data_IF_573135521904
#
_entry.id   IF_573135521904
#
_cell.length_a   1.000
_cell.length_b   1.000
_cell.length_c   1.000
_cell.angle_alpha   90.00
_cell.angle_beta   90.00
_cell.angle_gamma   90.00
#
_symmetry.space_group_name_H-M   'P 1'
#
loop_
_entity.id
_entity.type
_entity.pdbx_description
1 polymer ?
#
# COMPACT_ATOMS: atom_id res chain seq x y z
N UNK A 1 -12.66 -14.39 70.36
CA UNK A 1 -12.24 -14.27 68.93
C UNK A 1 -13.78 -13.96 68.35
N UNK A 2 -14.22 -12.73 68.28
CA UNK A 2 -15.29 -12.00 67.96
C UNK A 2 -15.97 -13.18 66.65
N UNK A 3 -16.86 -13.74 66.73
CA UNK A 3 -17.76 -14.55 65.60
C UNK A 3 -17.84 -13.32 64.61
N UNK A 4 -17.36 -13.12 63.12
CA UNK A 4 -17.95 -12.57 62.38
C UNK A 4 -19.40 -12.77 61.62
N UNK A 5 -20.30 -11.55 61.93
CA UNK A 5 -21.56 -11.76 61.79
C UNK A 5 -21.48 -12.56 60.56
N UNK A 6 -23.03 -13.06 59.47
CA UNK A 6 -22.91 -13.71 58.42
C UNK A 6 -23.09 -12.97 57.48
N UNK A 7 -23.32 -11.65 57.98
CA UNK A 7 -23.63 -10.44 56.83
C UNK A 7 -22.27 -10.08 56.45
N UNK A 8 -21.20 -9.83 57.64
CA UNK A 8 -20.23 -9.18 57.37
C UNK A 8 -18.84 -10.68 56.35
N UNK A 9 -19.25 -12.17 56.57
CA UNK A 9 -18.97 -12.94 56.13
C UNK A 9 -19.04 -13.01 54.21
N UNK A 10 -20.92 -12.23 53.73
CA UNK A 10 -21.09 -12.54 52.86
C UNK A 10 -20.69 -10.79 52.38
N UNK A 11 -20.27 -10.26 52.72
CA UNK A 11 -20.60 -8.88 52.31
C UNK A 11 -18.70 -8.57 51.55
N UNK A 12 -18.00 -9.72 53.01
CA UNK A 12 -16.69 -9.74 52.31
C UNK A 12 -16.28 -10.63 50.90
N UNK A 13 -16.95 -11.26 50.88
CA UNK A 13 -17.10 -12.31 49.02
C UNK A 13 -17.72 -11.58 47.84
N UNK A 14 -18.68 -10.62 48.45
CA UNK A 14 -19.49 -9.49 47.47
C UNK A 14 -18.02 -8.20 47.01
N UNK A 15 -17.34 -8.12 47.47
CA UNK A 15 -16.41 -7.62 47.51
C UNK A 15 -15.87 -6.73 45.79
N UNK A 16 -15.46 -8.19 44.45
CA UNK A 16 -15.12 -8.15 43.42
C UNK A 16 -16.72 -7.29 43.06
N UNK A 17 -17.66 -8.73 42.62
CA UNK A 17 -19.24 -8.26 42.22
C UNK A 17 -19.07 -7.14 42.41
N UNK A 18 -19.11 -6.55 43.56
CA UNK A 18 -19.36 -4.83 44.38
C UNK A 18 -18.95 -3.68 43.36
N UNK A 19 -17.38 -4.61 43.43
CA UNK A 19 -16.90 -3.18 42.53
C UNK A 19 -17.00 -3.27 40.79
N UNK A 20 -17.16 -4.01 40.46
CA UNK A 20 -17.52 -4.50 39.21
C UNK A 20 -19.01 -3.99 38.68
N UNK A 21 -19.97 -3.74 39.73
CA UNK A 21 -21.08 -3.22 39.28
C UNK A 21 -20.80 -1.82 39.23
N UNK A 22 -20.16 -1.42 40.17
CA UNK A 22 -20.06 0.11 40.33
C UNK A 22 -19.61 0.53 39.49
N UNK A 23 -18.32 0.08 39.11
CA UNK A 23 -17.80 0.42 37.39
C UNK A 23 -18.35 0.26 36.44
N UNK A 24 -18.96 -0.25 36.20
CA UNK A 24 -20.12 -0.66 34.85
C UNK A 24 -21.45 0.81 35.27
N UNK A 25 -21.57 0.42 36.66
CA UNK A 25 -22.34 1.86 36.60
C UNK A 25 -21.87 2.63 36.45
N UNK A 26 -20.45 2.97 36.60
CA UNK A 26 -19.67 4.62 36.32
C UNK A 26 -19.63 4.31 34.67
N UNK A 27 -18.85 3.58 34.52
CA UNK A 27 -19.04 3.51 33.05
C UNK A 27 -20.46 4.21 32.09
N UNK A 28 -21.66 3.25 32.63
CA UNK A 28 -22.73 3.91 31.51
C UNK A 28 -23.12 5.14 31.91
N UNK A 29 -22.70 5.63 33.10
CA UNK A 29 -23.18 7.07 33.84
C UNK A 29 -21.83 8.15 32.74
N UNK A 30 -21.35 7.82 32.79
CA UNK A 30 -19.99 8.69 31.90
C UNK A 30 -20.52 8.65 30.66
N UNK A 31 -20.65 7.25 29.81
CA UNK A 31 -21.49 7.23 28.74
C UNK A 31 -22.20 7.84 28.13
N UNK A 32 -23.68 8.20 28.93
CA UNK A 32 -24.42 8.99 28.85
C UNK A 32 -24.21 10.16 28.75
N UNK A 33 -23.53 10.84 29.74
CA UNK A 33 -23.40 12.01 29.90
C UNK A 33 -22.37 12.70 29.26
N UNK A 34 -21.41 12.05 28.46
CA UNK A 34 -20.24 12.55 27.76
C UNK A 34 -20.12 11.99 26.52
N UNK A 35 -21.31 11.51 26.33
CA UNK A 35 -21.37 11.11 24.53
C UNK A 35 -21.56 12.01 23.45
N UNK A 36 -22.30 13.05 23.64
CA UNK A 36 -22.09 14.88 22.98
C UNK A 36 -20.21 14.83 22.83
N UNK A 37 -19.59 15.16 23.68
CA UNK A 37 -17.94 15.74 24.09
C UNK A 37 -17.29 14.57 23.04
N UNK A 38 -17.76 12.88 23.35
CA UNK A 38 -16.54 12.61 22.13
C UNK A 38 -17.17 12.79 20.98
N UNK A 39 -18.70 12.44 20.56
CA UNK A 39 -18.92 12.90 19.33
C UNK A 39 -18.58 14.22 18.57
N UNK A 40 -18.75 15.29 19.66
CA UNK A 40 -17.84 16.82 18.73
C UNK A 40 -16.17 16.74 18.65
N UNK A 41 -15.81 15.55 19.36
CA UNK A 41 -14.58 15.80 19.02
C UNK A 41 -14.29 15.07 17.56
N UNK A 42 -14.61 13.56 17.82
CA UNK A 42 -14.25 12.79 16.85
C UNK A 42 -14.54 13.31 15.33
N UNK A 43 -15.48 14.21 15.18
CA UNK A 43 -15.85 15.19 13.90
C UNK A 43 -14.70 16.12 13.70
N UNK A 44 -14.85 16.87 15.20
CA UNK A 44 -13.60 17.86 14.84
C UNK A 44 -11.97 16.97 14.36
N UNK A 45 -11.78 16.22 14.81
CA UNK A 45 -11.25 15.37 14.59
C UNK A 45 -10.70 14.60 13.08
N UNK A 46 -11.60 14.64 12.95
CA UNK A 46 -12.50 14.31 11.50
C UNK A 46 -12.00 15.24 10.01
N UNK A 47 -12.60 16.38 10.50
CA UNK A 47 -12.63 17.75 9.94
C UNK A 47 -10.99 18.07 9.69
N UNK A 48 -10.17 17.73 10.51
CA UNK A 48 -9.11 18.16 10.45
C UNK A 48 -8.20 16.96 9.78
N UNK A 49 -8.21 16.07 9.92
CA UNK A 49 -7.73 15.04 9.43
C UNK A 49 -8.07 15.19 8.37
N UNK A 50 -9.27 15.45 7.24
CA UNK A 50 -9.56 15.76 6.26
C UNK A 50 -8.99 17.16 5.26
N UNK A 51 -8.47 17.93 6.32
CA UNK A 51 -7.40 19.21 5.98
C UNK A 51 -8.96 20.26 5.54
N UNK A 52 -9.94 20.22 6.14
CA UNK A 52 -11.30 21.11 5.83
C UNK A 52 -10.76 22.30 5.82
N UNK A 53 -9.82 22.78 7.24
CA UNK A 53 -9.56 24.15 7.67
C UNK A 53 -8.38 25.23 6.53
N UNK A 54 -7.65 24.22 5.68
CA UNK A 54 -7.11 24.86 4.67
C UNK A 54 -7.75 25.21 3.74
N UNK A 55 -9.23 25.26 3.50
CA UNK A 55 -9.86 25.26 2.54
C UNK A 55 -11.20 26.26 2.89
N UNK A 56 -11.19 26.81 4.13
CA UNK A 56 -11.92 28.06 5.00
C UNK A 56 -11.04 29.04 4.92
N UNK A 57 -11.59 30.32 4.45
CA UNK A 57 -11.10 31.52 5.44
C UNK A 57 -10.82 31.52 6.64
N UNK A 58 -9.49 32.16 6.69
CA UNK A 58 -8.56 32.37 7.96
C UNK A 58 -9.90 32.49 9.67
N UNK A 59 -10.64 34.11 8.98
CA UNK A 59 -11.32 34.00 9.99
C UNK A 59 -12.58 33.30 9.99
N UNK A 60 -13.19 33.01 8.90
CA UNK A 60 -14.00 31.77 9.37
C UNK A 60 -13.81 30.42 9.91
N UNK A 61 -12.60 30.24 9.60
CA UNK A 61 -12.02 28.84 11.05
C UNK A 61 -11.95 29.44 12.56
N UNK A 62 -11.80 30.47 12.69
CA UNK A 62 -11.04 31.04 13.76
C UNK A 62 -12.94 31.05 14.66
N UNK A 63 -13.55 31.74 13.45
CA UNK A 63 -15.15 31.86 14.26
C UNK A 63 -16.00 30.34 14.33
N UNK A 64 -15.68 29.29 13.56
CA UNK A 64 -15.82 28.24 13.70
C UNK A 64 -15.25 26.86 14.94
N UNK A 65 -13.90 27.47 14.91
CA UNK A 65 -13.50 27.08 16.52
C UNK A 65 -13.70 27.64 17.48
N UNK A 66 -14.16 28.48 17.73
CA UNK A 66 -14.66 29.32 18.74
C UNK A 66 -16.17 28.99 18.80
N UNK A 67 -17.12 28.07 17.92
CA UNK A 67 -17.75 27.83 17.79
C UNK A 67 -18.13 26.12 18.58
N UNK A 68 -17.12 25.64 17.91
CA UNK A 68 -16.59 24.04 18.69
C UNK A 68 -16.19 24.71 20.11
N UNK A 69 -15.41 25.21 20.53
CA UNK A 69 -14.99 25.27 22.00
C UNK A 69 -16.11 25.66 22.79
N UNK A 70 -17.11 26.83 22.41
CA UNK A 70 -18.45 26.97 22.88
C UNK A 70 -19.45 25.81 23.50
N UNK A 71 -19.29 24.81 22.06
CA UNK A 71 -20.30 23.60 22.21
C UNK A 71 -19.31 22.59 23.17
N UNK A 72 -18.19 22.54 23.23
CA UNK A 72 -17.40 21.28 23.55
C UNK A 72 -17.58 22.02 25.19
N UNK A 73 -17.37 23.11 25.90
CA UNK A 73 -17.48 23.61 26.99
C UNK A 73 -19.44 23.81 27.80
N UNK A 74 -19.66 23.76 26.15
CA UNK A 74 -21.42 23.68 27.27
C UNK A 74 -21.84 22.34 27.06
N UNK A 75 -21.49 21.36 26.24
CA UNK A 75 -21.42 19.67 26.65
C UNK A 75 -20.82 19.50 27.72
N UNK A 76 -19.49 19.24 28.37
CA UNK A 76 -18.45 19.15 29.47
C UNK A 76 -19.93 19.58 30.37
N UNK A 77 -20.24 21.03 30.45
CA UNK A 77 -20.50 21.51 31.48
C UNK A 77 -21.91 20.65 32.33
N UNK A 78 -22.66 20.52 30.79
CA UNK A 78 -24.06 19.58 31.63
C UNK A 78 -23.74 18.25 31.25
N UNK A 79 -22.54 17.77 31.02
CA UNK A 79 -22.21 16.58 31.64
C UNK A 79 -21.63 16.22 32.85
N UNK A 80 -21.01 16.88 33.21
CA UNK A 80 -21.05 17.13 34.75
C UNK A 80 -21.93 17.99 35.53
N UNK A 81 -22.76 18.66 35.33
CA UNK A 81 -23.83 18.78 36.11
C UNK A 81 -24.67 16.99 36.09
N UNK A 82 -25.17 16.70 34.87
CA UNK A 82 -25.74 15.71 34.92
C UNK A 82 -25.11 14.60 35.32
N UNK A 83 -23.92 14.17 35.32
CA UNK A 83 -22.97 13.02 35.83
C UNK A 83 -23.46 13.04 38.00
N UNK A 84 -23.72 11.85 37.79
CA UNK A 84 -23.65 11.66 39.48
C UNK A 84 -22.88 10.05 39.81
N UNK A 85 -21.86 10.36 40.46
CA UNK A 85 -20.92 9.07 40.92
C UNK A 85 -22.16 7.80 41.66
N UNK A 86 -21.83 6.93 41.30
CA UNK A 86 -22.83 6.07 42.01
C UNK A 86 -22.16 5.67 42.98
N UNK A 87 -23.05 5.68 43.91
CA UNK A 87 -23.15 5.20 45.57
C UNK A 87 -23.23 3.64 45.62
N UNK A 88 -22.34 3.21 47.15
CA UNK A 88 -22.13 1.97 47.12
C UNK A 88 -23.35 1.45 47.72
N UNK A 89 -24.04 1.92 48.10
CA UNK A 89 -25.95 1.66 48.15
C UNK A 89 -26.42 1.46 47.25
N UNK A 90 -26.13 2.21 46.18
CA UNK A 90 -27.13 1.86 44.69
C UNK A 90 -26.40 1.24 44.08
N UNK A 91 -25.00 0.43 44.15
CA UNK A 91 -23.97 -0.89 43.90
C UNK A 91 -24.91 -1.79 44.65
N UNK A 92 -25.03 -1.44 45.15
CA UNK A 92 -25.88 -3.29 46.55
C UNK A 92 -27.00 -3.32 45.61
N UNK A 93 -28.05 -2.78 45.49
CA UNK A 93 -28.92 -2.72 45.17
C UNK A 93 -29.51 -2.80 44.04
N UNK A 94 -28.63 -2.69 43.04
CA UNK A 94 -28.50 -3.28 41.81
C UNK A 94 -27.90 -5.13 42.04
N UNK A 95 -27.12 -4.83 42.34
CA UNK A 95 -26.54 -6.44 42.48
C UNK A 95 -27.66 -7.37 43.33
N UNK A 96 -28.08 -6.91 44.07
CA UNK A 96 -29.48 -7.57 44.94
C UNK A 96 -30.52 -7.86 44.35
N UNK A 97 -31.47 -7.02 43.27
CA UNK A 97 -32.02 -7.09 41.87
C UNK A 97 -32.03 -8.31 40.99
N UNK A 98 -30.71 -8.69 40.93
CA UNK A 98 -30.28 -9.78 39.94
C UNK A 98 -30.75 -10.92 40.74
N UNK A 99 -30.61 -11.10 41.91
CA UNK A 99 -30.80 -12.71 42.85
C UNK A 99 -32.51 -12.64 43.18
N UNK A 100 -32.80 -13.89 43.04
CA UNK A 100 -34.10 -14.37 43.52
C UNK A 100 -34.25 -13.71 45.30
N UNK A 101 -35.16 -13.51 45.36
CA UNK A 101 -35.61 -13.40 46.92
C UNK A 101 -34.81 -11.94 47.54
N UNK A 102 -34.05 -10.75 47.05
CA UNK A 102 -33.00 -10.09 46.92
C UNK A 102 -32.31 -10.51 48.56
N UNK A 103 -31.29 -11.07 48.65
CA UNK A 103 -30.83 -12.13 49.68
C UNK A 103 -29.46 -11.40 50.74
N UNK A 104 -29.48 -9.86 49.92
CA UNK A 104 -27.85 -9.39 50.55
C UNK A 104 -29.17 -7.84 51.15
N UNK A 105 -29.85 -7.20 50.48
CA UNK A 105 -30.92 -6.44 51.82
C UNK A 105 -31.45 -7.74 53.00
N UNK A 106 -31.89 -8.84 52.48
CA UNK A 106 -32.53 -9.17 53.54
C UNK A 106 -30.85 -9.39 54.58
N UNK A 107 -29.96 -10.29 54.57
CA UNK A 107 -28.85 -10.15 55.16
C UNK A 107 -28.54 -8.66 56.27
N UNK A 108 -28.48 -7.49 55.55
CA UNK A 108 -28.71 -6.40 56.40
C UNK A 108 -29.54 -5.40 56.85
N UNK A 109 -30.77 -6.49 57.01
CA UNK A 109 -32.09 -6.58 57.40
C UNK A 109 -31.99 -6.84 59.03
N UNK A 110 -32.46 -6.22 60.18
CA UNK A 110 -32.71 -6.42 61.66
C UNK A 110 -33.99 -6.74 61.53
N UNK A 111 -34.61 -7.77 62.20
CA UNK A 111 -35.89 -8.33 63.19
C UNK A 111 -36.22 -6.96 64.16
N UNK A 112 -37.23 -6.73 63.46
CA UNK A 112 -38.25 -5.61 64.34
C UNK A 112 -38.30 -6.15 65.73
N UNK A 113 -39.39 -6.94 65.61
CA UNK A 113 -39.69 -7.74 66.77
C UNK A 113 -39.46 -8.83 67.48
N UNK A 114 -39.30 -9.87 68.38
CA UNK A 114 -39.29 -10.85 68.84
C UNK A 114 -37.58 -11.61 68.71
N UNK A 115 -36.88 -10.30 69.42
CA UNK A 115 -35.11 -10.59 69.06
C UNK A 115 -34.98 -11.33 70.53
N UNK A 116 -35.83 -11.21 71.55
CA UNK A 116 -35.19 -12.27 72.99
C UNK A 116 -35.86 -13.23 72.94
N UNK A 117 -37.09 -14.05 71.85
CA UNK A 117 -37.41 -15.20 71.79
C UNK A 117 -36.46 -16.20 71.15
N UNK A 118 -35.99 -16.76 71.91
CA UNK A 118 -35.12 -18.52 71.25
C UNK A 118 -35.47 -19.01 70.28
N UNK A 119 -36.79 -19.39 70.10
CA UNK A 119 -37.17 -19.83 68.80
C UNK A 119 -36.96 -18.86 67.23
N UNK A 120 -37.64 -17.88 67.63
CA UNK A 120 -37.34 -16.51 66.37
C UNK A 120 -35.62 -16.35 66.01
N UNK A 121 -34.93 -16.36 67.30
CA UNK A 121 -33.82 -16.16 66.79
C UNK A 121 -33.27 -17.22 65.59
N UNK A 122 -33.36 -18.71 66.51
CA UNK A 122 -33.31 -20.05 65.53
C UNK A 122 -33.92 -20.11 64.27
N UNK A 123 -35.19 -19.69 63.46
CA UNK A 123 -35.60 -19.27 62.34
C UNK A 123 -34.97 -18.51 61.63
N UNK A 124 -34.78 -17.04 62.53
CA UNK A 124 -33.75 -16.02 61.35
C UNK A 124 -32.51 -16.09 61.28
N UNK A 125 -32.17 -16.91 61.98
CA UNK A 125 -30.54 -17.63 61.88
C UNK A 125 -30.44 -18.79 60.91
N UNK A 126 -31.43 -19.14 60.33
CA UNK A 126 -31.76 -19.94 59.30
C UNK A 126 -32.48 -19.68 58.16
N UNK A 127 -32.80 -18.52 58.55
CA UNK A 127 -32.74 -17.50 57.08
C UNK A 127 -31.82 -16.94 56.25
N UNK A 128 -31.13 -16.50 57.92
CA UNK A 128 -30.09 -15.50 57.20
C UNK A 128 -28.93 -16.37 56.43
N UNK A 129 -28.51 -18.04 57.22
CA UNK A 129 -27.43 -18.70 56.36
C UNK A 129 -28.18 -18.91 54.71
N UNK A 130 -29.27 -19.56 54.92
CA UNK A 130 -30.10 -19.48 53.45
C UNK A 130 -29.63 -18.42 52.61
N UNK A 131 -29.72 -16.84 52.93
CA UNK A 131 -29.32 -15.48 52.05
C UNK A 131 -28.31 -15.61 51.98
N UNK A 132 -27.48 -15.60 52.93
CA UNK A 132 -26.19 -16.09 52.18
C UNK A 132 -25.59 -16.92 51.56
N UNK A 133 -26.17 -18.38 51.48
CA UNK A 133 -25.67 -19.23 50.64
C UNK A 133 -26.18 -18.79 48.72
N UNK A 134 -27.11 -17.80 48.64
CA UNK A 134 -27.90 -17.41 47.53
C UNK A 134 -26.93 -16.12 47.11
N UNK A 135 -26.32 -14.98 48.42
CA UNK A 135 -25.40 -14.09 47.92
C UNK A 135 -24.45 -14.10 47.69
N UNK A 136 -23.99 -15.75 47.61
CA UNK A 136 -22.68 -15.91 47.49
C UNK A 136 -22.85 -16.14 45.81
N UNK A 137 -23.85 -16.33 45.18
CA UNK A 137 -23.75 -16.55 43.70
C UNK A 137 -24.19 -15.18 42.90
N UNK A 138 -23.86 -14.21 43.37
CA UNK A 138 -23.65 -13.16 42.83
C UNK A 138 -22.56 -12.85 42.02
N UNK A 139 -23.07 -12.17 40.91
CA UNK A 139 -22.14 -11.81 39.59
C UNK A 139 -23.08 -10.15 39.19
N UNK A 140 -21.74 -10.02 39.23
CA UNK A 140 -21.87 -8.12 38.39
C UNK A 140 -22.88 -8.74 37.11
N UNK A 141 -23.72 -7.25 37.10
CA UNK A 141 -24.80 -6.99 36.24
C UNK A 141 -24.05 -6.69 35.03
N UNK A 142 -24.22 -6.39 33.29
CA UNK A 142 -24.07 -5.86 32.31
C UNK A 142 -24.31 -4.78 32.63
N UNK A 143 -23.05 -4.08 32.22
CA UNK A 143 -23.46 -2.29 32.13
C UNK A 143 -24.56 -2.15 30.78
N UNK A 144 -25.61 -1.20 31.24
CA UNK A 144 -26.52 -0.89 30.13
C UNK A 144 -26.11 0.26 29.64
N UNK A 145 -24.94 0.13 28.56
CA UNK A 145 -24.59 1.02 27.21
C UNK A 145 -25.97 1.47 26.35
N UNK A 146 -27.30 1.38 26.03
CA UNK A 146 -27.80 1.69 25.13
C UNK A 146 -28.05 3.24 25.05
N UNK A 147 -27.64 3.68 24.53
CA UNK A 147 -27.95 5.44 24.63
C UNK A 147 -28.61 5.80 23.27
N UNK A 148 -29.73 4.50 22.77
CA UNK A 148 -30.26 4.90 21.41
C UNK A 148 -31.86 6.17 21.94
N UNK A 149 -31.73 6.13 23.32
CA UNK A 149 -32.43 6.72 23.77
C UNK A 149 -32.51 8.09 23.76
N UNK A 150 -30.98 8.79 23.72
CA UNK A 150 -30.45 9.68 24.45
C UNK A 150 -29.88 10.19 23.08
N UNK A 151 -30.05 9.37 21.72
CA UNK A 151 -29.50 10.12 20.80
C UNK A 151 -30.29 9.03 19.71
N UNK A 152 -31.56 10.17 19.40
CA UNK A 152 -32.53 9.41 18.20
C UNK A 152 -32.44 9.90 16.74
N UNK A 153 -30.96 10.60 16.77
CA UNK A 153 -30.54 10.91 14.96
C UNK A 153 -29.07 9.96 14.89
N UNK A 154 -28.51 9.15 15.72
CA UNK A 154 -27.77 7.82 15.86
C UNK A 154 -26.06 9.03 15.75
N UNK A 155 -26.10 10.51 15.57
CA UNK A 155 -25.46 11.21 15.61
C UNK A 155 -23.47 10.40 16.01
N UNK A 156 -24.04 10.35 17.18
CA UNK A 156 -22.47 9.11 17.76
C UNK A 156 -22.13 8.01 16.24
N UNK A 157 -22.72 7.56 15.84
CA UNK A 157 -22.31 6.62 14.67
C UNK A 157 -21.73 7.64 13.25
N UNK A 158 -22.65 8.46 12.98
CA UNK A 158 -21.47 9.42 11.87
C UNK A 158 -20.51 9.97 12.56
N UNK A 159 -20.16 10.53 13.81
CA UNK A 159 -19.18 11.15 14.13
C UNK A 159 -18.20 9.86 14.59
N UNK A 160 -18.40 8.44 14.67
CA UNK A 160 -17.72 7.30 14.50
C UNK A 160 -17.24 6.97 13.21
N UNK A 161 -17.81 7.23 12.60
CA UNK A 161 -17.78 6.52 10.90
C UNK A 161 -16.95 7.75 10.35
N UNK A 162 -16.96 8.86 10.42
CA UNK A 162 -16.29 10.74 9.73
C UNK A 162 -14.90 9.71 10.54
N UNK A 163 -14.43 9.69 11.36
CA UNK A 163 -13.31 9.52 12.39
C UNK A 163 -12.49 8.25 11.80
N UNK A 164 -13.14 7.13 12.09
CA UNK A 164 -12.78 5.86 11.44
C UNK A 164 -12.47 5.99 9.81
N UNK A 165 -13.23 6.96 9.01
CA UNK A 165 -12.75 7.44 7.48
C UNK A 165 -11.69 8.36 7.90
N UNK A 166 -11.55 9.37 8.77
CA UNK A 166 -10.33 9.93 8.41
C UNK A 166 -9.11 8.74 8.97
N UNK A 167 -9.23 7.85 9.58
CA UNK A 167 -8.44 7.14 10.25
C UNK A 167 -7.84 6.67 9.06
N UNK A 168 -8.54 6.03 7.99
CA UNK A 168 -8.19 5.58 7.06
C UNK A 168 -7.61 6.46 5.72
N UNK A 169 -8.63 7.10 5.53
CA UNK A 169 -8.09 8.32 4.59
C UNK A 169 -7.61 9.67 4.83
N UNK A 170 -7.36 9.80 5.48
CA UNK A 170 -7.14 11.25 6.59
C UNK A 170 -5.04 11.21 6.74
N UNK A 171 -4.61 12.27 6.73
CA UNK A 171 -3.38 12.23 7.22
C UNK A 171 -2.91 12.71 8.81
N UNK A 172 -3.01 11.90 9.32
CA UNK A 172 -3.11 12.25 10.76
C UNK A 172 -1.92 13.29 11.49
N UNK A 173 -0.79 13.35 10.72
CA UNK A 173 0.15 14.84 10.23
C UNK A 173 -0.44 16.11 10.52
N UNK A 174 -1.77 16.39 9.34
CA UNK A 174 -2.24 17.48 9.41
C UNK A 174 -2.91 17.64 10.90
N UNK A 175 -3.42 16.60 11.22
CA UNK A 175 -4.18 17.37 13.31
C UNK A 175 -2.92 18.47 14.32
N UNK A 176 -1.92 17.75 13.63
CA UNK A 176 -0.69 18.18 13.97
C UNK A 176 -0.28 20.00 13.82
N UNK A 177 -0.71 20.29 12.66
CA UNK A 177 -0.75 21.51 12.25
C UNK A 177 -1.36 22.41 13.23
N UNK A 178 -2.55 21.94 14.06
CA UNK A 178 -2.87 23.10 14.89
C UNK A 178 -1.93 23.29 15.94
N UNK A 179 -1.31 23.13 16.14
CA UNK A 179 -0.11 23.67 16.88
C UNK A 179 0.07 25.15 15.69
N UNK A 180 0.39 24.67 14.73
CA UNK A 180 0.94 26.17 14.04
C UNK A 180 -0.35 27.28 13.60
N UNK A 181 -1.44 26.50 13.58
CA UNK A 181 -2.66 27.37 14.00
C UNK A 181 -2.93 28.07 15.22
N UNK A 182 -2.29 27.59 16.65
CA UNK A 182 -2.30 28.32 17.90
C UNK A 182 -1.56 28.74 17.85
N UNK A 183 -0.43 28.93 17.07
CA UNK A 183 0.99 29.96 17.41
C UNK A 183 0.41 31.14 16.84
N UNK A 184 -0.28 30.98 15.83
CA UNK A 184 -0.75 32.13 15.09
C UNK A 184 -1.71 33.38 15.67
N UNK A 185 -2.27 32.81 16.91
CA UNK A 185 -2.76 33.91 17.96
C UNK A 185 -1.52 34.84 18.41
N UNK A 186 -0.27 34.33 18.35
CA UNK A 186 0.75 35.56 18.41
C UNK A 186 0.79 36.04 16.91
N UNK A 187 -0.10 36.85 16.60
CA UNK A 187 -0.28 37.57 14.98
C UNK A 187 0.92 37.47 14.23
N UNK A 188 0.29 36.57 12.60
CA UNK A 188 1.59 36.90 11.66
C UNK A 188 2.42 38.30 11.97
N UNK A 189 3.71 37.78 12.35
CA UNK A 189 4.21 39.21 11.82
C UNK A 189 4.04 38.59 10.82
N UNK A 190 3.23 39.46 9.84
CA UNK A 190 2.98 39.37 8.27
C UNK A 190 4.83 39.27 7.88
N UNK A 191 5.85 38.67 7.70
CA UNK A 191 6.72 38.82 6.89
C UNK A 191 6.95 39.11 6.12
N UNK A 192 6.64 40.93 6.01
CA UNK A 192 6.45 41.49 5.12
C UNK A 192 8.00 42.06 4.57
N UNK A 193 8.75 41.15 4.54
CA UNK A 193 9.84 40.52 3.61
C UNK A 193 9.56 39.50 2.41
N UNK A 194 10.82 39.61 1.51
CA UNK A 194 10.50 38.80 0.48
C UNK A 194 10.41 36.95 1.48
N UNK A 195 9.77 36.47 0.97
CA UNK A 195 10.18 34.72 0.99
C UNK A 195 10.12 34.17 -0.36
N UNK A 196 10.10 32.51 -0.17
CA UNK A 196 10.66 31.70 -1.28
C UNK A 196 10.09 30.73 -1.02
N UNK A 197 9.09 29.89 -1.52
CA UNK A 197 9.33 28.51 -2.20
C UNK A 197 10.22 27.52 -3.03
N UNK A 198 10.96 26.47 -2.74
CA UNK A 198 11.49 25.83 -3.59
C UNK A 198 11.05 24.14 -3.70
N UNK A 199 11.14 23.51 -4.47
CA UNK A 199 10.88 22.15 -4.93
C UNK A 199 11.79 21.64 -5.67
N UNK A 200 11.65 20.07 -5.22
CA UNK A 200 12.80 19.06 -6.30
C UNK A 200 12.05 18.75 -7.19
N UNK A 201 11.18 18.26 -8.08
CA UNK A 201 10.33 17.09 -8.75
C UNK A 201 11.54 16.19 -9.52
N UNK A 202 11.38 15.13 -9.04
CA UNK A 202 12.73 14.28 -9.46
C UNK A 202 11.59 13.54 -11.00
N UNK A 203 12.24 13.05 -12.27
CA UNK A 203 11.27 12.78 -13.38
C UNK A 203 10.85 11.32 -12.66
N UNK A 204 9.15 11.28 -13.29
CA UNK A 204 7.88 10.43 -13.37
C UNK A 204 8.81 9.18 -12.83
N UNK A 205 9.00 8.67 -13.88
CA UNK A 205 9.68 6.71 -13.90
C UNK A 205 10.56 7.00 -12.60
N UNK A 206 11.32 7.44 -12.12
CA UNK A 206 11.80 7.24 -11.07
C UNK A 206 10.98 7.04 -9.67
N UNK A 207 9.80 7.18 -9.85
CA UNK A 207 8.72 6.79 -8.24
C UNK A 207 9.14 7.75 -6.95
N UNK A 208 10.14 8.51 -7.52
CA UNK A 208 11.01 9.20 -6.11
C UNK A 208 9.81 10.15 -5.44
N UNK A 209 9.66 10.61 -4.42
CA UNK A 209 8.39 11.88 -3.97
C UNK A 209 9.30 13.17 -4.68
N UNK A 210 8.65 14.43 -4.44
CA UNK A 210 8.87 15.79 -4.68
C UNK A 210 9.23 16.10 -3.24
N UNK A 211 10.76 16.28 -3.03
CA UNK A 211 11.47 17.41 -2.17
C UNK A 211 11.04 18.68 -2.07
N UNK A 212 10.78 19.22 -1.01
CA UNK A 212 10.92 20.42 -0.63
C UNK A 212 12.03 21.17 0.15
N UNK A 213 12.42 22.42 -0.87
CA UNK A 213 13.85 22.84 -0.14
C UNK A 213 13.83 23.45 0.86
N UNK A 214 12.87 24.08 1.44
CA UNK A 214 12.29 24.41 2.64
C UNK A 214 12.62 24.15 4.09
N UNK A 215 12.73 22.24 3.82
CA UNK A 215 12.52 21.35 5.10
C UNK A 215 13.70 20.44 5.02
N UNK A 216 14.37 20.93 3.56
CA UNK A 216 16.08 19.96 3.27
C UNK A 216 16.77 20.66 4.62
N UNK A 217 17.47 20.44 5.85
CA UNK A 217 18.01 20.98 6.95
C UNK A 217 19.74 20.72 6.49
N UNK A 218 19.64 19.61 5.76
CA UNK A 218 21.57 19.29 5.51
C UNK A 218 22.27 20.29 4.08
N UNK A 219 23.39 20.35 4.07
CA UNK A 219 23.60 21.07 3.23
C UNK A 219 24.24 20.80 1.66
N UNK A 220 23.75 19.45 1.55
CA UNK A 220 23.83 18.57 0.78
C UNK A 220 22.30 17.59 0.43
N UNK A 221 22.32 17.34 -0.67
CA UNK A 221 21.10 16.08 -1.17
C UNK A 221 21.09 15.86 -2.54
N UNK A 222 20.99 14.29 -2.39
CA UNK A 222 21.20 14.01 -3.93
C UNK A 222 20.10 13.82 -5.03
N UNK A 223 19.92 13.92 -6.25
CA UNK A 223 18.96 14.04 -6.92
C UNK A 223 18.94 13.12 -8.35
N UNK A 224 18.03 12.46 -9.19
CA UNK A 224 17.95 12.06 -10.65
C UNK A 224 18.77 12.96 -11.54
N UNK A 225 19.32 12.57 -12.52
CA UNK A 225 19.69 13.43 -13.23
C UNK A 225 18.27 13.70 -13.98
N UNK A 226 18.12 15.09 -14.53
CA UNK A 226 16.70 15.18 -15.59
C UNK A 226 16.06 15.99 -14.02
N UNK A 227 16.27 15.81 -12.87
CA UNK A 227 15.16 16.14 -11.90
C UNK A 227 15.26 17.84 -12.46
N UNK A 228 13.55 18.48 -11.75
CA UNK A 228 13.36 19.84 -12.28
C UNK A 228 13.33 20.27 -10.47
N UNK A 229 14.31 21.39 -10.47
CA UNK A 229 14.11 22.05 -9.48
C UNK A 229 13.03 23.50 -9.65
N UNK A 230 12.14 23.74 -9.03
CA UNK A 230 11.16 24.90 -9.19
C UNK A 230 11.18 25.91 -7.97
N UNK A 231 11.35 26.90 -8.58
CA UNK A 231 11.80 28.06 -7.18
C UNK A 231 10.32 29.25 -7.42
N UNK A 232 9.82 29.45 -6.26
CA UNK A 232 8.70 30.58 -6.42
C UNK A 232 9.29 31.62 -5.54
N UNK A 233 9.45 32.66 -5.49
CA UNK A 233 9.90 33.99 -4.48
C UNK A 233 8.41 34.74 -4.81
N UNK A 234 8.34 35.20 -3.54
CA UNK A 234 7.28 36.32 -3.22
C UNK A 234 7.67 37.38 -2.30
N UNK A 235 7.03 38.60 -2.87
CA UNK A 235 7.65 39.91 -2.86
C UNK A 235 7.84 40.97 -3.91
N UNK A 236 8.82 42.02 -3.53
CA UNK A 236 9.07 42.75 -4.74
C UNK A 236 10.10 41.71 -5.65
N UNK A 237 9.87 41.93 -6.95
CA UNK A 237 10.59 41.46 -7.77
C UNK A 237 12.12 41.64 -7.82
N UNK A 238 13.10 40.76 -7.70
CA UNK A 238 14.56 40.88 -7.54
C UNK A 238 14.95 40.61 -6.21
N UNK A 239 14.18 40.74 -4.89
CA UNK A 239 14.38 40.76 -3.71
C UNK A 239 14.88 39.43 -3.28
N UNK A 240 15.10 38.53 -4.34
CA UNK A 240 15.48 37.04 -3.89
C UNK A 240 15.91 36.32 -5.37
N UNK A 241 17.08 36.10 -5.51
CA UNK A 241 17.19 35.04 -6.82
C UNK A 241 17.98 33.78 -6.86
N UNK A 242 18.15 33.57 -7.74
CA UNK A 242 18.55 31.84 -7.64
C UNK A 242 20.08 31.83 -8.50
N UNK A 243 20.98 31.45 -7.88
CA UNK A 243 22.86 31.32 -8.60
C UNK A 243 22.66 29.49 -8.60
N UNK A 244 23.41 29.11 -9.99
CA UNK A 244 23.49 27.93 -9.84
C UNK A 244 24.52 27.45 -10.88
N UNK A 245 25.11 26.35 -11.19
CA UNK A 245 25.27 25.77 -11.74
C UNK A 245 25.06 24.12 -12.61
N UNK A 246 23.99 23.85 -12.00
CA UNK A 246 23.42 22.45 -11.80
C UNK A 246 22.78 22.22 -13.49
N UNK A 247 22.57 23.51 -13.97
CA UNK A 247 21.75 23.61 -15.33
C UNK A 247 21.25 24.47 -15.56
N UNK A 248 20.88 25.00 -16.55
CA UNK A 248 20.19 26.30 -17.56
C UNK A 248 19.33 26.80 -16.55
N UNK A 249 19.35 28.12 -16.38
CA UNK A 249 17.96 28.42 -15.89
C UNK A 249 17.61 29.69 -17.25
N UNK A 250 16.33 28.89 -17.51
CA UNK A 250 15.32 29.77 -18.77
C UNK A 250 15.17 31.36 -18.29
N UNK A 251 15.77 32.35 -19.11
CA UNK A 251 15.49 33.83 -18.99
C UNK A 251 14.01 34.03 -19.55
N UNK A 252 13.07 33.20 -19.80
CA UNK A 252 11.89 33.79 -20.00
C UNK A 252 10.96 33.55 -18.37
N UNK A 253 11.27 32.90 -17.28
CA UNK A 253 10.25 32.94 -16.45
C UNK A 253 11.24 33.40 -15.15
N UNK A 254 11.67 34.94 -15.22
CA UNK A 254 12.29 35.67 -14.62
C UNK A 254 11.30 37.06 -14.36
N UNK A 255 10.03 36.86 -15.16
CA UNK A 255 8.68 37.84 -14.69
C UNK A 255 7.54 37.20 -14.26
N UNK A 256 7.68 36.13 -14.36
CA UNK A 256 6.50 35.13 -13.59
C UNK A 256 6.32 35.02 -11.89
N UNK A 257 7.46 35.37 -11.24
CA UNK A 257 7.85 34.93 -10.00
C UNK A 257 8.28 33.42 -9.59
N UNK A 258 8.26 32.52 -10.73
CA UNK A 258 8.49 31.43 -10.88
C UNK A 258 9.71 31.09 -11.67
N UNK A 259 10.89 30.29 -11.23
CA UNK A 259 11.93 29.65 -12.10
C UNK A 259 11.95 27.97 -11.89
N UNK A 260 11.98 27.36 -12.91
CA UNK A 260 12.80 25.81 -13.29
C UNK A 260 13.87 25.85 -13.89
N UNK A 261 14.88 25.07 -13.27
CA UNK A 261 15.96 24.68 -13.51
C UNK A 261 16.00 23.17 -13.66
N UNK A 262 16.28 22.63 -15.21
CA UNK A 262 16.21 20.91 -14.75
C UNK A 262 18.03 20.96 -14.58
N UNK A 263 18.33 19.95 -14.02
CA UNK A 263 19.08 19.51 -13.04
C UNK A 263 20.12 18.59 -13.96
N UNK A 264 21.16 18.86 -14.85
CA UNK A 264 21.83 17.96 -15.76
C UNK A 264 23.31 17.67 -15.35
N UNK A 265 23.77 18.12 -14.28
CA UNK A 265 24.71 17.75 -13.69
C UNK A 265 25.21 18.39 -11.80
N UNK A 266 25.72 17.39 -11.54
CA UNK A 266 26.19 17.54 -10.17
C UNK A 266 26.75 19.64 -9.82
N UNK A 267 26.81 19.94 -9.08
CA UNK A 267 26.99 21.73 -8.66
C UNK A 267 26.26 22.05 -7.45
N UNK A 268 26.26 23.30 -7.47
CA UNK A 268 25.91 24.17 -6.26
C UNK A 268 24.74 24.68 -6.99
N UNK A 269 23.33 25.12 -5.77
CA UNK A 269 22.50 25.68 -5.66
C UNK A 269 21.79 26.64 -4.51
N UNK A 270 22.08 27.97 -5.20
CA UNK A 270 21.82 28.98 -3.85
C UNK A 270 21.31 29.66 -3.71
N UNK A 271 20.17 30.15 -2.83
CA UNK A 271 19.34 30.91 -2.75
C UNK A 271 19.64 32.15 -2.46
N UNK A 272 19.94 33.00 -3.11
CA UNK A 272 20.43 34.31 -2.65
C UNK A 272 19.08 35.24 -2.04
N UNK A 273 19.10 35.94 -0.84
CA UNK A 273 18.35 37.11 -0.56
C UNK A 273 17.63 36.92 0.86
N UNK A 274 17.00 37.25 1.40
CA UNK A 274 16.67 37.11 3.09
C UNK A 274 15.95 35.18 3.10
N UNK A 275 16.75 34.73 4.66
CA UNK A 275 16.13 33.19 4.34
C UNK A 275 17.21 32.69 3.22
N UNK A 276 18.30 32.86 2.12
CA UNK A 276 19.06 32.26 1.89
C UNK A 276 19.57 31.10 1.96
N UNK A 277 19.95 30.33 1.36
CA UNK A 277 20.70 29.05 1.40
C UNK A 277 21.15 28.35 0.43
N UNK A 278 22.35 27.43 0.32
CA UNK A 278 23.28 26.86 -0.60
C UNK A 278 23.24 25.47 -0.41
N UNK A 279 22.46 24.73 -1.18
CA UNK A 279 23.21 23.24 -1.48
C UNK A 279 23.77 23.16 -2.54
N UNK A 280 24.60 21.57 -1.92
CA UNK A 280 25.56 21.03 -2.85
C UNK A 280 24.50 20.15 -3.13
N UNK A 281 24.15 19.61 -4.53
CA UNK A 281 23.31 18.82 -5.42
C UNK A 281 24.28 17.86 -6.22
N UNK A 282 24.01 16.45 -5.74
CA UNK A 282 24.97 15.23 -6.31
C UNK A 282 24.18 14.57 -7.55
N UNK A 283 24.46 14.79 -8.45
CA UNK A 283 23.42 14.11 -9.35
C UNK A 283 23.49 12.67 -9.73
N UNK A 284 22.28 11.64 -9.40
CA UNK A 284 22.42 10.18 -9.63
C UNK A 284 22.49 10.25 -10.86
N UNK A 285 23.26 9.34 -11.40
CA UNK A 285 22.95 9.16 -13.51
C UNK A 285 21.79 7.97 -12.91
N UNK A 286 21.35 7.80 -13.95
CA UNK A 286 20.50 6.82 -14.35
C UNK A 286 21.29 5.85 -15.38
N UNK A 287 21.61 4.38 -14.96
CA UNK A 287 22.21 3.24 -15.42
C UNK A 287 21.03 2.67 -16.63
N UNK A 288 21.74 2.29 -17.82
CA UNK A 288 21.13 1.36 -18.45
C UNK A 288 20.99 0.45 -18.18
N UNK A 289 20.16 -0.04 -18.42
CA UNK A 289 19.37 -1.62 -18.04
C UNK A 289 20.17 -2.49 -18.59
N UNK A 290 19.99 -3.81 -17.98
CA UNK A 290 21.09 -5.02 -18.41
C UNK A 290 19.61 -6.33 -18.70
N UNK A 291 20.46 -7.09 -19.24
CA UNK A 291 19.72 -8.33 -19.72
C UNK A 291 20.22 -9.66 -19.96
N UNK A 292 19.79 -10.49 -19.35
CA UNK A 292 20.67 -11.99 -19.23
C UNK A 292 19.48 -12.99 -19.24
N UNK A 293 20.05 -14.37 -19.86
CA UNK A 293 19.62 -15.00 -20.35
C UNK A 293 19.90 -15.99 -19.23
N UNK A 294 18.84 -16.31 -18.34
CA UNK A 294 19.13 -17.67 -17.14
C UNK A 294 18.65 -18.70 -17.79
N UNK A 295 20.03 -19.04 -17.86
CA UNK A 295 20.59 -21.17 -18.02
C UNK A 295 20.02 -20.85 -20.02
N UNK A 296 19.59 -22.06 -20.52
CA UNK A 296 19.73 -22.24 -21.86
C UNK A 296 18.47 -22.45 -22.46
N UNK A 297 18.85 -21.95 -24.18
CA UNK A 297 17.40 -21.96 -24.42
C UNK A 297 16.45 -23.57 -24.68
N UNK A 298 15.29 -23.81 -24.44
CA UNK A 298 15.08 -25.12 -23.90
C UNK A 298 13.68 -25.22 -25.23
N UNK A 299 13.66 -27.05 -25.57
CA UNK A 299 12.80 -26.96 -26.63
C UNK A 299 11.85 -28.32 -25.93
N UNK A 300 10.22 -27.75 -25.96
CA UNK A 300 9.04 -28.64 -25.26
C UNK A 300 9.32 -29.72 -26.65
N UNK A 301 8.57 -31.06 -26.41
CA UNK A 301 8.48 -32.16 -27.30
C UNK A 301 7.39 -31.77 -28.53
N UNK A 302 6.68 -30.90 -28.31
CA UNK A 302 5.70 -30.36 -29.03
C UNK A 302 6.47 -29.05 -30.61
N UNK A 303 7.31 -29.14 -30.14
CA UNK A 303 8.35 -27.67 -30.87
C UNK A 303 8.21 -26.75 -29.89
N UNK A 304 7.58 -25.88 -28.97
CA UNK A 304 7.57 -24.71 -28.31
C UNK A 304 9.44 -24.39 -28.16
N UNK A 305 9.44 -23.14 -28.01
CA UNK A 305 10.59 -22.79 -27.46
C UNK A 305 10.09 -22.15 -26.21
N UNK A 306 11.30 -22.19 -25.30
CA UNK A 306 11.17 -21.87 -23.60
C UNK A 306 12.40 -20.97 -23.38
N UNK A 307 12.61 -19.99 -23.06
CA UNK A 307 13.94 -19.44 -22.52
C UNK A 307 13.57 -18.43 -20.98
N UNK A 308 14.12 -18.33 -19.89
CA UNK A 308 13.92 -17.64 -18.79
C UNK A 308 15.05 -16.39 -19.03
N UNK A 309 14.94 -15.05 -18.80
CA UNK A 309 15.92 -14.40 -18.80
C UNK A 309 15.62 -13.10 -17.63
N UNK A 310 16.61 -12.89 -17.14
CA UNK A 310 16.54 -11.74 -16.11
C UNK A 310 17.15 -10.55 -16.58
N UNK A 311 16.46 -9.52 -16.10
CA UNK A 311 16.40 -7.72 -16.78
C UNK A 311 16.32 -7.46 -15.21
N UNK A 312 17.08 -6.64 -14.89
CA UNK A 312 17.94 -5.31 -14.32
C UNK A 312 18.23 -3.95 -14.52
N UNK A 313 17.12 -2.94 -13.45
CA UNK A 313 17.19 -1.75 -13.76
C UNK A 313 17.14 -1.22 -12.52
N UNK A 314 17.95 0.35 -12.66
CA UNK A 314 17.73 1.09 -11.40
C UNK A 314 16.27 1.85 -11.04
N UNK A 315 15.49 2.06 -11.82
CA UNK A 315 14.40 2.53 -11.71
C UNK A 315 12.92 1.60 -12.58
N UNK A 316 13.55 0.50 -13.55
CA UNK A 316 12.90 -0.31 -14.24
C UNK A 316 12.71 -0.54 -15.18
N UNK A 317 12.74 -1.47 -15.72
CA UNK A 317 12.60 -1.61 -17.32
C UNK A 317 10.92 -1.44 -17.64
N UNK A 318 10.97 -0.65 -18.86
CA UNK A 318 9.71 -0.40 -19.41
C UNK A 318 9.10 -1.94 -20.27
N UNK A 319 10.24 -1.80 -21.44
CA UNK A 319 9.98 -3.13 -22.48
C UNK A 319 10.73 -3.83 -22.27
N UNK A 320 10.99 -5.23 -23.29
CA UNK A 320 11.88 -5.86 -23.63
C UNK A 320 11.08 -6.43 -25.34
N UNK A 321 12.23 -7.19 -26.23
CA UNK A 321 12.42 -7.60 -27.13
C UNK A 321 13.27 -8.69 -27.77
N UNK A 322 12.75 -9.94 -27.78
CA UNK A 322 13.79 -10.71 -28.45
C UNK A 322 13.77 -10.69 -29.61
N UNK A 323 15.08 -10.57 -30.58
CA UNK A 323 15.27 -10.65 -31.86
C UNK A 323 15.78 -11.20 -32.54
N UNK A 324 15.41 -12.64 -33.54
CA UNK A 324 15.61 -13.80 -33.63
C UNK A 324 16.30 -13.86 -35.18
N UNK A 325 17.65 -14.08 -35.80
CA UNK A 325 18.02 -13.59 -37.10
C UNK A 325 18.39 -15.08 -37.27
N UNK A 326 18.61 -15.75 -38.77
CA UNK A 326 19.39 -17.00 -39.07
C UNK A 326 20.62 -16.62 -38.82
N UNK A 327 21.64 -17.79 -38.89
CA UNK A 327 22.93 -17.81 -38.72
C UNK A 327 22.98 -18.93 -39.79
N UNK A 328 23.56 -18.37 -40.84
CA UNK A 328 23.96 -19.43 -42.69
C UNK A 328 25.29 -19.56 -42.27
N UNK A 329 25.81 -19.34 -41.71
CA UNK A 329 27.14 -19.14 -41.22
C UNK A 329 27.54 -20.93 -40.58
N UNK A 330 26.50 -21.07 -39.71
CA UNK A 330 26.29 -22.12 -38.89
C UNK A 330 26.12 -22.88 -39.18
N UNK A 331 25.16 -23.48 -40.14
CA UNK A 331 23.73 -24.07 -40.79
C UNK A 331 24.78 -25.26 -41.04
N UNK A 332 24.44 -26.65 -40.55
CA UNK A 332 24.94 -27.89 -41.45
C UNK A 332 24.08 -27.99 -43.05
N UNK A 333 25.15 -27.56 -43.46
CA UNK A 333 24.68 -28.15 -45.58
C UNK A 333 25.19 -29.36 -45.91
N UNK A 334 25.74 -30.42 -45.08
CA UNK A 334 26.28 -31.38 -45.07
C UNK A 334 25.13 -32.62 -46.11
N UNK A 335 23.58 -32.21 -45.68
CA UNK A 335 22.22 -33.14 -46.57
C UNK A 335 21.70 -32.58 -46.92
N UNK A 336 21.60 -31.28 -47.15
CA UNK A 336 20.60 -30.14 -47.78
C UNK A 336 20.83 -29.07 -47.64
N UNK A 337 19.86 -27.80 -47.81
CA UNK A 337 20.35 -26.25 -47.76
C UNK A 337 21.48 -25.65 -48.40
N UNK A 338 21.45 -26.36 -49.84
CA UNK A 338 21.61 -26.12 -51.28
C UNK A 338 21.57 -24.60 -51.23
N UNK A 339 22.96 -23.47 -51.59
CA UNK A 339 22.43 -22.30 -52.17
C UNK A 339 22.64 -21.45 -51.39
N UNK A 340 22.33 -20.07 -51.39
CA UNK A 340 22.39 -19.29 -49.84
C UNK A 340 20.66 -19.28 -49.45
N UNK A 341 20.51 -18.81 -48.09
CA UNK A 341 19.26 -18.98 -47.39
C UNK A 341 17.92 -17.59 -48.39
N UNK A 342 17.38 -17.90 -48.55
CA UNK A 342 16.39 -16.84 -48.94
C UNK A 342 16.08 -16.03 -48.10
N UNK A 343 16.30 -14.50 -48.57
CA UNK A 343 16.49 -13.53 -46.87
C UNK A 343 14.78 -13.25 -46.23
N UNK A 344 14.84 -13.07 -45.47
CA UNK A 344 13.98 -13.37 -44.41
C UNK A 344 13.89 -12.25 -43.28
N UNK A 345 13.11 -11.84 -42.99
CA UNK A 345 13.20 -10.65 -41.76
C UNK A 345 13.43 -11.77 -40.73
N UNK A 346 14.18 -11.11 -39.45
CA UNK A 346 14.26 -11.24 -38.33
C UNK A 346 12.96 -11.75 -37.53
N UNK A 347 12.52 -12.33 -36.89
CA UNK A 347 11.71 -12.62 -36.14
C UNK A 347 11.70 -11.73 -35.00
N UNK A 348 10.66 -11.07 -34.52
CA UNK A 348 10.62 -10.04 -33.19
C UNK A 348 9.64 -10.59 -32.21
N UNK A 349 9.90 -10.72 -31.24
CA UNK A 349 9.51 -11.20 -29.84
C UNK A 349 8.98 -10.45 -28.77
N UNK A 350 7.98 -9.77 -28.08
CA UNK A 350 7.86 -9.23 -27.13
C UNK A 350 8.39 -10.06 -25.55
N UNK A 351 9.32 -9.75 -24.95
CA UNK A 351 9.65 -10.32 -23.73
C UNK A 351 8.34 -10.02 -22.93
N UNK A 352 7.88 -10.84 -22.08
CA UNK A 352 7.02 -11.04 -21.31
C UNK A 352 7.34 -9.94 -20.13
N UNK A 353 6.84 -9.21 -19.21
CA UNK A 353 6.95 -7.81 -18.23
C UNK A 353 5.82 -8.34 -17.26
N UNK A 354 6.73 -8.48 -15.57
CA UNK A 354 5.92 -8.96 -14.54
C UNK A 354 4.74 -7.93 -14.49
N UNK A 355 3.06 -8.99 -14.48
CA UNK A 355 2.00 -8.20 -14.20
C UNK A 355 2.05 -7.52 -12.37
N UNK A 356 2.99 -7.76 -11.54
CA UNK A 356 2.94 -7.52 -10.28
C UNK A 356 4.11 -7.40 -9.91
N UNK A 357 4.56 -6.77 -8.57
CA UNK A 357 5.99 -6.04 -8.26
C UNK A 357 6.61 -5.32 -9.16
N UNK A 358 8.15 -4.98 -8.61
CA UNK A 358 9.10 -4.23 -8.86
C UNK A 358 9.27 -4.88 -10.17
N UNK A 359 9.90 -3.70 -11.37
CA UNK A 359 10.58 -4.24 -12.56
C UNK A 359 12.15 -3.82 -12.31
N UNK A 360 12.52 -3.42 -11.01
CA UNK A 360 13.92 -3.25 -11.08
C UNK A 360 14.80 -4.69 -11.01
N UNK A 361 14.50 -5.44 -10.93
CA UNK A 361 15.04 -6.83 -10.76
C UNK A 361 13.84 -8.13 -10.91
N UNK A 362 13.93 -8.47 -12.23
CA UNK A 362 12.94 -9.77 -12.61
C UNK A 362 13.44 -10.46 -13.31
N UNK A 363 13.07 -12.14 -12.82
CA UNK A 363 12.88 -13.21 -14.07
C UNK A 363 12.22 -13.76 -14.71
N UNK A 364 11.56 -13.48 -15.91
CA UNK A 364 10.47 -13.98 -16.75
C UNK A 364 10.45 -15.42 -17.54
N UNK A 365 9.78 -15.81 -18.08
CA UNK A 365 9.86 -17.10 -19.06
C UNK A 365 9.42 -16.77 -20.07
N UNK A 366 9.64 -16.43 -21.38
CA UNK A 366 8.95 -16.48 -22.34
C UNK A 366 8.80 -17.97 -22.77
N UNK A 367 7.60 -17.94 -23.77
CA UNK A 367 7.36 -19.36 -23.88
C UNK A 367 6.39 -18.98 -25.61
N UNK A 368 7.18 -19.87 -26.60
CA UNK A 368 6.55 -19.34 -27.95
C UNK A 368 6.67 -20.93 -29.01
N UNK A 369 5.13 -20.98 -29.84
CA UNK A 369 5.44 -21.73 -30.83
C UNK A 369 6.05 -21.50 -31.67
N UNK A 370 7.42 -21.85 -32.16
CA UNK A 370 8.13 -21.51 -33.36
C UNK A 370 8.08 -23.04 -34.37
N UNK A 371 7.54 -23.66 -33.64
CA UNK A 371 7.88 -25.40 -34.41
C UNK A 371 7.47 -25.11 -36.37
N UNK A 372 6.53 -24.01 -36.17
CA UNK A 372 6.40 -23.89 -37.70
C UNK A 372 7.63 -22.99 -38.81
N UNK A 373 7.88 -22.47 -37.76
CA UNK A 373 8.40 -21.12 -38.70
C UNK A 373 9.91 -21.23 -39.38
N UNK A 374 9.77 -20.73 -40.01
CA UNK A 374 11.69 -21.09 -41.06
C UNK A 374 13.10 -21.69 -40.69
N UNK A 375 12.99 -20.91 -39.79
CA UNK A 375 14.22 -21.22 -38.52
C UNK A 375 14.06 -22.03 -37.95
N UNK A 376 12.82 -22.99 -37.64
CA UNK A 376 12.69 -24.18 -36.88
C UNK A 376 13.69 -25.44 -37.08
N UNK A 377 14.54 -25.46 -36.40
CA UNK A 377 15.50 -26.44 -36.38
C UNK A 377 16.98 -26.25 -37.08
N UNK A 378 17.07 -25.16 -36.92
CA UNK A 378 18.72 -24.19 -38.15
C UNK A 378 19.27 -23.25 -36.70
N UNK A 379 20.32 -23.29 -36.92
CA UNK A 379 21.06 -22.28 -36.03
C UNK A 379 20.71 -20.78 -36.54
N UNK A 380 20.26 -19.93 -35.09
CA UNK A 380 20.05 -18.73 -34.79
C UNK A 380 20.65 -18.03 -34.50
N UNK A 381 21.01 -16.83 -34.07
CA UNK A 381 21.44 -15.25 -33.55
C UNK A 381 20.46 -14.45 -32.69
N UNK A 382 20.42 -14.63 -31.47
CA UNK A 382 19.45 -14.44 -30.65
C UNK A 382 19.88 -13.37 -29.64
N UNK A 383 19.05 -11.88 -30.01
CA UNK A 383 19.40 -10.50 -29.59
C UNK A 383 18.40 -10.23 -28.53
N UNK A 384 18.23 -9.82 -27.20
CA UNK A 384 17.70 -9.59 -26.18
C UNK A 384 17.91 -7.92 -25.94
N UNK A 385 16.63 -7.09 -25.78
CA UNK A 385 16.84 -6.10 -25.97
C UNK A 385 15.66 -5.58 -24.98
N UNK A 386 16.46 -4.64 -24.25
CA UNK A 386 14.94 -4.44 -22.83
C UNK A 386 15.93 -2.60 -22.22
N UNK A 387 13.98 -1.89 -22.47
CA UNK A 387 14.51 -0.43 -22.69
C UNK A 387 13.65 0.29 -21.42
N UNK A 388 14.32 0.85 -20.61
CA UNK A 388 13.88 1.89 -19.32
C UNK A 388 12.68 3.03 -19.41
N UNK A 389 12.16 3.22 -18.90
CA UNK A 389 11.74 4.58 -19.08
C UNK A 389 11.61 5.88 -19.61
N UNK A 390 13.42 5.99 -19.19
CA UNK A 390 14.12 6.98 -19.95
C UNK A 390 14.70 6.65 -21.35
N UNK A 391 14.51 5.54 -22.15
CA UNK A 391 14.23 5.47 -23.24
C UNK A 391 16.01 4.85 -23.87
N UNK A 392 16.66 4.61 -21.80
CA UNK A 392 17.85 3.96 -22.37
C UNK A 392 17.94 2.02 -22.95
N UNK A 393 19.19 1.72 -23.66
CA UNK A 393 18.76 0.04 -24.32
C UNK A 393 19.77 0.05 -23.37
N UNK A 394 19.34 -1.63 -22.88
CA UNK A 394 20.21 -2.92 -22.77
C UNK A 394 20.19 -4.28 -23.63
N UNK A 395 21.12 -4.76 -24.19
CA UNK A 395 21.40 -5.48 -25.13
C UNK A 395 22.06 -6.46 -25.10
N UNK A 396 22.29 -7.96 -25.13
CA UNK A 396 22.79 -9.01 -25.25
C UNK A 396 22.68 -9.81 -26.17
N UNK A 397 23.80 -10.86 -26.95
CA UNK A 397 23.42 -11.87 -27.87
C UNK A 397 24.11 -13.17 -28.07
N UNK A 398 22.98 -13.97 -28.06
CA UNK A 398 23.39 -15.45 -28.04
C UNK A 398 23.24 -15.93 -29.37
N UNK A 399 24.38 -17.04 -29.60
CA UNK A 399 24.20 -18.16 -30.55
C UNK A 399 23.09 -19.27 -30.16
N UNK A 400 22.46 -19.46 -30.65
CA UNK A 400 21.24 -20.57 -30.57
C UNK A 400 21.85 -21.74 -31.57
N UNK A 401 22.53 -22.79 -31.28
CA UNK A 401 23.13 -23.96 -32.26
C UNK A 401 21.73 -24.79 -33.12
N UNK A 402 20.86 -24.38 -32.58
CA UNK A 402 19.75 -25.32 -33.11
C UNK A 402 18.12 -24.19 -32.39
N UNK A 403 17.63 -23.58 -33.04
CA UNK A 403 16.16 -23.23 -32.57
C UNK A 403 15.16 -24.25 -32.50
N UNK A 404 14.40 -24.42 -31.65
CA UNK A 404 13.40 -25.46 -31.24
C UNK A 404 12.65 -25.58 -32.14
N UNK A 405 11.78 -26.71 -32.97
CA UNK A 405 11.46 -27.25 -33.63
C UNK A 405 10.66 -28.96 -33.10
N UNK A 406 9.44 -28.83 -33.74
CA UNK A 406 8.77 -30.25 -33.45
C UNK A 406 9.97 -31.35 -34.23
N UNK A 407 10.12 -32.30 -33.23
CA UNK A 407 10.48 -33.37 -33.14
C UNK A 407 9.84 -34.58 -34.10
N UNK A 408 10.29 -35.31 -35.00
CA UNK A 408 9.26 -36.67 -35.99
C UNK A 408 10.16 -37.58 -35.10
N UNK A 409 9.50 -38.33 -34.98
CA UNK A 409 9.72 -40.04 -34.45
C UNK A 409 10.49 -40.75 -35.39
N UNK A 410 9.26 -41.16 -36.43
CA UNK A 410 9.14 -41.56 -37.53
C UNK A 410 9.84 -40.65 -38.79
N UNK A 411 10.48 -42.28 -39.90
CA UNK A 411 11.97 -41.52 -40.35
C UNK A 411 10.64 -40.84 -41.83
N UNK A 412 9.60 -40.94 -42.10
CA UNK A 412 8.92 -40.54 -43.11
C UNK A 412 8.84 -39.04 -43.00
N UNK A 413 8.23 -39.01 -41.58
CA UNK A 413 7.53 -37.54 -41.25
C UNK A 413 8.70 -36.88 -41.49
N UNK A 414 9.67 -36.98 -40.44
CA UNK A 414 10.83 -36.82 -40.96
C UNK A 414 11.72 -36.10 -41.51
N UNK A 415 11.76 -37.29 -42.97
CA UNK A 415 12.11 -36.96 -44.56
C UNK A 415 11.38 -35.65 -44.84
N UNK A 416 9.89 -35.77 -44.65
CA UNK A 416 9.07 -34.38 -45.29
C UNK A 416 9.57 -33.22 -44.22
N UNK A 417 9.85 -33.66 -43.37
CA UNK A 417 10.03 -32.09 -42.59
C UNK A 417 11.42 -31.23 -43.25
N UNK A 418 12.20 -32.52 -43.09
CA UNK A 418 13.55 -32.04 -43.78
C UNK A 418 13.47 -31.64 -45.28
N UNK A 419 12.64 -31.95 -46.30
CA UNK A 419 12.34 -31.67 -47.53
C UNK A 419 11.59 -30.22 -47.23
N UNK A 420 10.41 -30.09 -46.42
CA UNK A 420 10.09 -28.66 -45.91
C UNK A 420 11.52 -27.52 -45.74
N UNK A 421 12.08 -27.97 -44.70
CA UNK A 421 13.46 -27.32 -44.47
C UNK A 421 14.23 -26.64 -45.38
N UNK A 422 14.59 -27.71 -46.67
CA UNK A 422 15.13 -27.21 -47.44
C UNK A 422 14.88 -26.60 -48.72
N UNK A 423 13.34 -26.48 -49.10
CA UNK A 423 12.35 -25.38 -49.98
C UNK A 423 12.67 -24.32 -48.80
N UNK A 424 12.42 -24.18 -47.58
CA UNK A 424 12.22 -23.01 -47.08
C UNK A 424 13.41 -22.26 -46.95
N UNK A 425 14.64 -22.71 -47.04
CA UNK A 425 15.74 -22.52 -47.11
C UNK A 425 16.43 -21.56 -48.45
N UNK A 426 15.72 -22.51 -49.60
CA UNK A 426 15.99 -21.70 -50.79
C UNK A 426 14.95 -22.19 -51.74
N UNK A 427 14.21 -21.50 -52.51
CA UNK A 427 13.47 -22.25 -52.86
C UNK A 427 14.12 -23.07 -54.25
N UNK A 428 15.14 -23.01 -54.88
CA UNK A 428 15.26 -23.34 -56.20
C UNK A 428 15.67 -24.82 -55.64
N UNK A 429 15.81 -25.53 -54.24
CA UNK A 429 15.26 -26.59 -53.72
C UNK A 429 14.51 -27.34 -54.10
N UNK A 430 13.53 -27.17 -54.56
CA UNK A 430 12.18 -27.34 -55.03
C UNK A 430 12.12 -28.95 -55.90
N UNK A 431 12.95 -28.54 -56.94
CA UNK A 431 13.48 -29.85 -57.52
C UNK A 431 13.80 -30.90 -57.12
N UNK A 432 14.57 -30.56 -56.63
CA UNK A 432 15.90 -32.07 -55.63
C UNK A 432 14.51 -32.55 -54.49
N UNK A 433 13.77 -31.61 -53.97
CA UNK A 433 12.88 -32.22 -52.34
C UNK A 433 11.88 -33.22 -53.24
N UNK A 434 11.43 -32.49 -54.49
CA UNK A 434 10.53 -33.34 -55.36
C UNK A 434 10.52 -34.72 -55.85
N UNK A 435 12.37 -35.11 -56.18
CA UNK A 435 12.74 -36.12 -56.40
C UNK A 435 13.06 -37.41 -55.08
N UNK A 436 13.53 -36.15 -54.41
CA UNK A 436 13.74 -37.12 -53.08
C UNK A 436 12.33 -37.82 -52.71
N UNK A 437 11.38 -36.41 -52.62
CA UNK A 437 9.70 -37.27 -52.45
C UNK A 437 9.31 -38.41 -52.65
N UNK A 438 9.46 -38.28 -54.46
CA UNK A 438 8.87 -39.40 -55.40
C UNK A 438 9.89 -40.72 -54.87
N UNK A 439 10.61 -40.36 -54.42
CA UNK A 439 11.49 -42.33 -54.68
C UNK A 439 11.43 -42.26 -52.30
N UNK A 440 11.21 -41.59 -51.70
CA UNK A 440 10.47 -42.01 -50.37
C UNK A 440 9.18 -42.46 -50.10
N UNK A 441 8.48 -42.12 -51.35
CA UNK A 441 6.65 -42.40 -51.62
C UNK A 441 6.66 -43.73 -52.54
N UNK A 442 7.89 -44.01 -53.24
CA UNK A 442 7.94 -44.79 -54.42
C UNK A 442 7.18 -46.14 -54.15
N UNK A 443 7.26 -47.17 -52.78
CA UNK A 443 6.33 -48.09 -51.70
C UNK A 443 6.15 -47.64 -50.61
N UNK A 444 4.73 -46.98 -50.81
CA UNK A 444 4.49 -46.32 -49.81
C UNK A 444 3.19 -47.55 -48.84
N UNK A 445 3.23 -48.34 -49.43
CA UNK A 445 2.80 -49.59 -49.01
C UNK A 445 3.56 -50.05 -47.25
N UNK A 446 4.87 -50.21 -47.65
CA UNK A 446 5.83 -50.36 -46.99
C UNK A 446 6.21 -49.15 -45.91
N UNK A 447 5.62 -48.13 -45.82
CA UNK A 447 6.39 -46.87 -44.93
C UNK A 447 4.90 -46.30 -44.35
N UNK A 448 3.49 -46.40 -44.73
CA UNK A 448 2.35 -45.97 -44.48
C UNK A 448 1.92 -47.07 -44.00
N UNK A 449 0.95 -46.82 -42.58
CA UNK A 449 -0.61 -47.53 -41.83
C UNK A 449 -1.17 -48.06 -43.22
N UNK A 450 -1.89 -49.05 -43.38
CA UNK A 450 -2.91 -49.72 -44.23
C UNK A 450 -4.32 -48.72 -43.86
N UNK A 451 -4.36 -47.72 -43.31
CA UNK A 451 -5.45 -46.85 -42.79
C UNK A 451 -5.60 -45.75 -43.76
N UNK A 452 -4.05 -45.48 -44.62
CA UNK A 452 -4.04 -44.00 -44.99
C UNK A 452 -4.45 -43.91 -46.81
N UNK A 453 -5.05 -44.78 -47.39
CA UNK A 453 -4.47 -44.58 -48.48
C UNK A 453 -6.10 -44.56 -49.25
#
# INVERSE_FOLDING_TARGET
MTETSPADRALARLIWPLRLTRIGMFAERATLAFWPVWSLAFVTIAAFAFGMPAMIAPAALWAGLGVVALLLAWTIARGVLRFRTPTRAEALDRLDRTLPGRPISALLDHPAVGTSDPDTRSVWAAHLRRMEGRAAAARAPEPDLRLSRHDPYALRYVAATALAMALIFGTLGRVSEVRDVVNLGAGPAVASGPSWEGWVEPPVYTGLPTLYLNEITADSFETPEGSRITFRSYGEPGSVSITTDVGPVPADDAASGAQSVSVERSGEFTVDGPMGRTWEISVLADAAPDVALDGEVEGEPPGHMQFAFTATDDYGVASGTARIRLDPDNADRRYGLSGPPEPREALLLDLPMPFRGGRDEFTEVLLEDLSKHPFANLPVSMTLTVTDEAGQIGTVSYDIPRLPGRRFFDPLANALIEMRRDILWNRDNAERAARLLRAVTWSPEDDLDQGVY
#
